data_IF_392240931803
#
_entry.id   IF_392240931803
#
_cell.length_a   1.000
_cell.length_b   1.000
_cell.length_c   1.000
_cell.angle_alpha   90.00
_cell.angle_beta   90.00
_cell.angle_gamma   90.00
#
_symmetry.space_group_name_H-M   'P 1'
#
loop_
_entity.id
_entity.type
_entity.pdbx_description
1 polymer ?
#
# COMPACT_ATOMS: atom_id res chain seq x y z
N UNK A 1 40.03 11.33 58.28
CA UNK A 1 39.32 10.59 57.70
C UNK A 1 38.63 11.89 56.91
N UNK A 2 38.45 11.50 55.68
CA UNK A 2 38.05 11.53 54.13
C UNK A 2 37.04 11.16 53.52
N UNK A 3 35.58 11.35 53.94
CA UNK A 3 34.60 10.45 53.20
C UNK A 3 34.22 10.45 51.61
N UNK A 4 34.69 9.37 50.41
CA UNK A 4 34.47 9.99 49.48
C UNK A 4 32.86 9.28 49.20
N UNK A 5 32.22 9.85 48.35
CA UNK A 5 31.18 10.12 48.52
C UNK A 5 31.19 9.54 46.46
N UNK A 6 30.78 8.76 46.83
CA UNK A 6 30.04 7.94 45.39
C UNK A 6 29.37 8.57 44.62
N UNK A 7 28.95 8.74 43.73
CA UNK A 7 28.09 9.72 43.31
C UNK A 7 27.30 8.37 41.60
N UNK A 8 26.75 7.78 42.29
CA UNK A 8 26.44 6.78 40.88
C UNK A 8 25.38 7.44 40.33
N UNK A 9 25.97 7.27 38.74
CA UNK A 9 25.29 8.03 37.83
C UNK A 9 24.17 6.97 37.31
N UNK A 10 23.02 7.30 37.41
CA UNK A 10 21.75 5.86 36.87
C UNK A 10 21.44 6.72 35.67
N UNK A 11 22.56 6.25 34.53
CA UNK A 11 21.67 6.29 33.26
C UNK A 11 21.14 5.45 32.99
N UNK A 12 19.68 6.39 32.44
CA UNK A 12 18.65 5.83 32.08
C UNK A 12 18.27 6.57 30.82
N UNK A 13 18.56 4.80 29.92
CA UNK A 13 18.59 4.60 28.59
C UNK A 13 17.31 4.55 28.51
N UNK A 14 16.58 5.86 27.63
CA UNK A 14 15.68 6.39 26.91
C UNK A 14 15.73 5.50 25.48
N UNK A 15 15.68 4.46 25.52
CA UNK A 15 14.67 3.89 24.34
C UNK A 15 13.50 4.70 23.64
N UNK A 16 13.48 5.58 22.71
CA UNK A 16 12.65 6.01 21.82
C UNK A 16 12.33 4.67 21.39
N UNK A 17 11.23 3.93 21.73
CA UNK A 17 10.71 3.03 20.14
C UNK A 17 9.61 4.29 19.58
N UNK A 18 10.43 4.50 18.11
CA UNK A 18 10.28 4.95 16.75
C UNK A 18 9.50 4.03 16.54
N UNK A 19 7.90 3.96 16.96
CA UNK A 19 6.89 3.31 15.94
C UNK A 19 6.81 3.83 14.59
N UNK A 20 6.73 3.31 14.10
CA UNK A 20 5.95 3.64 12.15
C UNK A 20 5.08 4.31 12.38
N UNK A 21 4.86 4.96 11.36
CA UNK A 21 3.37 6.12 11.36
C UNK A 21 2.10 4.85 10.90
N UNK A 22 1.10 4.43 11.50
CA UNK A 22 0.27 3.53 11.08
C UNK A 22 -0.64 4.15 9.73
N UNK A 23 -0.16 3.45 8.84
CA UNK A 23 -1.21 4.02 7.19
C UNK A 23 -2.14 2.99 7.32
N UNK A 24 -1.79 1.53 7.10
CA UNK A 24 -3.45 1.11 6.50
C UNK A 24 -3.17 -0.37 7.32
N UNK A 25 -4.76 -1.14 7.29
CA UNK A 25 -5.15 -2.38 7.72
C UNK A 25 -5.69 -3.46 6.79
N UNK A 26 -5.11 -4.03 7.30
CA UNK A 26 -5.32 -5.79 6.57
C UNK A 26 -6.47 -6.05 6.89
N UNK A 27 -7.26 -5.90 5.42
CA UNK A 27 -8.58 -6.28 5.76
C UNK A 27 -8.82 -7.60 5.07
N UNK A 28 -8.12 -7.99 4.43
CA UNK A 28 -8.70 -9.80 4.00
C UNK A 28 -6.86 -10.38 3.40
N UNK A 29 -6.53 -11.42 3.59
CA UNK A 29 -5.45 -12.42 3.62
C UNK A 29 -5.74 -13.73 3.14
N UNK A 30 -5.42 -13.78 1.55
CA UNK A 30 -5.86 -15.45 1.09
C UNK A 30 -4.51 -16.16 0.93
N UNK A 31 -4.22 -17.24 1.21
CA UNK A 31 -3.03 -17.80 1.20
C UNK A 31 -1.65 -17.92 2.17
N UNK A 32 -0.69 -17.50 1.49
CA UNK A 32 0.59 -17.60 2.03
C UNK A 32 1.12 -15.80 1.51
N UNK A 33 1.02 -14.85 2.35
CA UNK A 33 1.61 -13.55 2.59
C UNK A 33 2.39 -13.25 4.01
N UNK A 34 3.73 -12.83 3.23
CA UNK A 34 4.38 -12.28 4.70
C UNK A 34 4.29 -10.70 4.79
N UNK A 35 4.75 -10.37 5.66
CA UNK A 35 5.46 -8.68 5.98
C UNK A 35 6.88 -8.85 6.37
N UNK A 36 7.61 -7.53 6.27
CA UNK A 36 8.90 -7.52 7.02
C UNK A 36 8.59 -6.09 7.01
N UNK A 37 9.37 -5.92 8.36
CA UNK A 37 9.15 -4.52 9.24
C UNK A 37 11.04 -4.10 9.68
N UNK A 38 11.32 -2.81 9.09
CA UNK A 38 12.66 -3.14 9.44
C UNK A 38 13.56 -3.76 8.91
N UNK A 39 14.83 -4.14 9.69
CA UNK A 39 15.24 -5.18 9.52
C UNK A 39 15.31 -6.84 10.12
N UNK A 40 13.95 -6.58 10.71
CA UNK A 40 13.09 -7.81 10.65
C UNK A 40 13.03 -8.96 9.85
N UNK A 41 13.11 -10.58 9.85
CA UNK A 41 12.69 -11.48 9.15
C UNK A 41 10.82 -11.20 8.89
N UNK A 42 10.85 -12.11 7.75
CA UNK A 42 9.36 -12.00 7.31
C UNK A 42 8.49 -12.73 8.34
N UNK A 43 7.12 -12.39 8.39
CA UNK A 43 6.24 -12.49 9.51
C UNK A 43 5.17 -13.04 8.94
N UNK A 44 4.24 -13.91 9.25
CA UNK A 44 2.78 -13.90 8.37
C UNK A 44 1.83 -13.14 8.86
N UNK A 45 1.33 -12.74 7.81
CA UNK A 45 0.50 -11.27 7.60
C UNK A 45 -1.11 -12.46 7.87
N UNK A 46 -1.95 -11.17 8.30
CA UNK A 46 -2.98 -11.66 9.01
C UNK A 46 -4.32 -10.68 8.61
N UNK A 47 -5.47 -10.94 8.88
CA UNK A 47 -6.18 -9.71 8.53
C UNK A 47 -6.54 -8.96 10.21
N UNK A 48 -6.61 -8.07 10.02
CA UNK A 48 -6.25 -6.94 11.32
C UNK A 48 -5.08 -6.02 11.49
N UNK A 49 -4.11 -6.96 10.87
CA UNK A 49 -2.91 -6.38 11.67
C UNK A 49 -2.54 -4.54 10.86
N UNK A 50 -2.05 -4.39 11.63
CA UNK A 50 -1.72 -2.39 11.08
C UNK A 50 -0.45 -2.56 10.38
N UNK A 51 -1.12 -1.82 9.63
CA UNK A 51 0.59 -1.23 8.76
C UNK A 51 1.61 -0.36 8.84
N UNK A 52 2.45 -0.56 8.98
CA UNK A 52 2.99 1.20 8.96
C UNK A 52 4.42 0.90 7.72
N UNK A 53 4.34 2.35 8.23
CA UNK A 53 5.51 3.48 6.85
C UNK A 53 6.71 2.37 6.43
N UNK A 54 7.13 2.01 5.84
CA UNK A 54 8.09 1.32 5.24
C UNK A 54 7.79 -0.66 5.52
N UNK A 55 6.68 -1.20 5.71
CA UNK A 55 6.49 -2.54 6.20
C UNK A 55 6.59 -3.20 4.17
N UNK A 56 7.43 -4.15 4.08
CA UNK A 56 7.32 -4.80 2.94
C UNK A 56 6.39 -5.92 3.11
N UNK A 57 5.41 -5.99 1.73
CA UNK A 57 4.56 -7.06 1.73
C UNK A 57 5.04 -8.30 0.78
N UNK A 58 5.32 -9.52 0.70
CA UNK A 58 5.28 -10.64 -0.26
C UNK A 58 4.29 -11.48 -0.43
N UNK A 59 3.73 -11.30 -1.34
CA UNK A 59 2.73 -12.61 -1.88
C UNK A 59 3.40 -13.87 -2.06
N UNK A 60 2.84 -15.15 -2.19
CA UNK A 60 3.46 -15.83 -2.55
C UNK A 60 2.51 -16.60 -3.92
N UNK A 61 2.65 -17.88 -4.61
CA UNK A 61 1.53 -18.10 -5.39
C UNK A 61 -0.01 -18.40 -4.63
N UNK A 62 -1.06 -18.16 -4.99
CA UNK A 62 -1.97 -18.22 -4.49
C UNK A 62 -2.21 -17.09 -3.74
N UNK A 63 -1.20 -16.17 -3.28
CA UNK A 63 -1.71 -14.92 -2.18
C UNK A 63 -2.35 -14.28 -2.56
N UNK A 64 -2.77 -13.31 -1.69
CA UNK A 64 -3.67 -12.20 -2.16
C UNK A 64 -3.68 -11.73 -0.83
N UNK A 65 -3.44 -10.24 -0.96
CA UNK A 65 -3.70 -9.53 0.29
C UNK A 65 -4.68 -7.96 0.27
N UNK A 66 -6.26 -7.80 0.75
CA UNK A 66 -6.48 -6.38 0.75
C UNK A 66 -5.68 -5.87 1.80
N UNK A 67 -5.86 -4.51 1.50
CA UNK A 67 -5.69 -3.23 2.79
C UNK A 67 -6.24 -2.19 2.73
N UNK A 68 -7.05 -1.22 3.79
CA UNK A 68 -7.47 -0.19 3.47
C UNK A 68 -7.07 0.39 4.09
N UNK A 69 -6.38 2.06 3.81
CA UNK A 69 -5.81 3.29 4.13
C UNK A 69 -6.94 3.79 5.11
N UNK A 70 -6.29 3.80 6.66
CA UNK A 70 -7.26 4.74 7.59
C UNK A 70 -7.78 5.85 7.72
N UNK A 71 -7.15 6.89 6.63
CA UNK A 71 -7.57 8.70 6.42
C UNK A 71 -7.94 8.57 5.44
N UNK A 72 -8.36 8.03 4.31
CA UNK A 72 -9.42 8.27 3.07
C UNK A 72 -10.11 6.91 2.87
N UNK A 73 -9.71 5.81 3.27
CA UNK A 73 -10.25 4.31 2.93
C UNK A 73 -10.11 4.01 1.49
N UNK A 74 -9.26 4.35 0.70
CA UNK A 74 -8.19 3.81 -0.39
C UNK A 74 -7.97 2.25 -0.11
N UNK A 75 -8.60 1.42 -0.93
CA UNK A 75 -8.53 -0.12 -0.68
C UNK A 75 -6.82 0.13 -1.99
N UNK A 76 -5.97 -1.26 -1.04
CA UNK A 76 -5.08 -1.37 -2.42
C UNK A 76 -4.87 -2.73 -2.20
N UNK A 77 -4.99 -3.48 -3.14
CA UNK A 77 -5.40 -5.02 -3.56
C UNK A 77 -4.10 -6.09 -4.51
N UNK A 78 -3.48 -6.76 -3.54
CA UNK A 78 -1.95 -7.45 -3.75
C UNK A 78 -2.35 -8.49 -4.12
N UNK A 79 -1.80 -9.10 -5.28
CA UNK A 79 -2.13 -9.92 -6.15
C UNK A 79 -1.10 -10.88 -5.63
N UNK A 80 -1.08 -12.46 -6.15
CA UNK A 80 -0.15 -13.88 -5.71
C UNK A 80 1.38 -12.96 -6.89
N UNK A 81 2.32 -13.70 -5.50
CA UNK A 81 4.02 -13.44 -6.60
C UNK A 81 3.95 -12.03 -6.69
N UNK A 82 3.87 -10.86 -5.93
CA UNK A 82 4.08 -9.61 -5.90
C UNK A 82 5.36 -9.34 -4.54
N UNK A 83 5.52 -7.86 -4.51
CA UNK A 83 6.43 -7.66 -3.37
C UNK A 83 6.55 -5.99 -3.29
N UNK A 84 5.74 -5.69 -2.51
CA UNK A 84 5.46 -4.48 -2.60
C UNK A 84 6.07 -3.50 -1.18
N UNK A 85 6.35 -2.40 -1.07
CA UNK A 85 6.55 -1.18 -0.36
C UNK A 85 5.66 -0.69 0.44
N UNK A 86 5.34 -0.03 1.22
CA UNK A 86 4.36 0.67 1.29
C UNK A 86 4.95 1.78 2.15
N UNK A 87 4.99 2.77 1.40
CA UNK A 87 5.46 4.39 2.59
C UNK A 87 4.28 5.28 2.76
N UNK A 88 3.86 5.82 3.12
CA UNK A 88 2.89 6.47 4.06
C UNK A 88 3.56 8.24 4.57
N UNK A 89 3.59 9.19 4.85
CA UNK A 89 3.98 10.75 4.96
C UNK A 89 2.68 10.80 6.01
N UNK A 90 2.57 10.99 7.06
CA UNK A 90 1.17 12.18 7.89
C UNK A 90 1.26 13.13 7.75
N UNK A 91 0.46 13.78 7.25
CA UNK A 91 0.38 15.74 7.77
C UNK A 91 -0.74 15.75 8.59
N UNK A 92 -1.24 16.86 9.09
CA UNK A 92 -2.03 16.94 10.18
C UNK A 92 -3.96 16.79 9.72
N UNK A 93 -3.26 16.70 7.70
CA UNK A 93 -4.98 16.69 7.43
C UNK A 93 -4.95 15.50 6.37
N UNK A 94 -4.00 14.29 6.11
CA UNK A 94 -3.77 13.71 5.00
C UNK A 94 -2.67 12.61 5.43
N UNK A 95 -2.72 11.46 4.41
CA UNK A 95 -1.37 10.89 4.28
C UNK A 95 -1.10 10.51 3.08
N UNK A 96 0.28 11.11 2.48
CA UNK A 96 0.61 10.91 1.34
C UNK A 96 1.22 9.43 0.97
N UNK A 97 0.91 8.36 -0.17
CA UNK A 97 1.20 7.64 -0.20
C UNK A 97 1.66 7.29 -1.05
N UNK A 98 3.14 6.44 -0.54
CA UNK A 98 3.57 5.62 -2.06
C UNK A 98 3.81 4.05 -2.07
N UNK A 99 3.62 3.55 -3.56
CA UNK A 99 3.56 1.75 -3.15
C UNK A 99 4.84 2.00 -4.20
N UNK A 100 6.09 1.08 -3.63
CA UNK A 100 6.93 0.92 -4.38
C UNK A 100 6.41 -1.10 -4.84
N UNK A 101 6.32 -0.81 -6.11
CA UNK A 101 5.71 -2.72 -7.04
C UNK A 101 7.48 -2.99 -7.27
N UNK A 102 7.88 -3.94 -6.76
CA UNK A 102 9.14 -4.22 -7.31
C UNK A 102 9.12 -5.24 -8.24
N UNK A 103 7.88 -5.48 -8.54
CA UNK A 103 6.87 -7.27 -9.18
C UNK A 103 5.51 -7.49 -8.84
N UNK A 104 5.04 -7.88 -9.84
CA UNK A 104 3.14 -8.55 -9.87
C UNK A 104 2.27 -7.34 -9.84
N UNK A 105 1.50 -8.08 -9.20
CA UNK A 105 -0.28 -7.13 -9.58
C UNK A 105 -0.39 -6.43 -8.48
N UNK A 106 -1.37 -5.55 -8.76
CA UNK A 106 -1.80 -4.06 -8.14
C UNK A 106 -3.29 -3.93 -8.34
N UNK A 107 -4.08 -3.76 -7.72
CA UNK A 107 -5.13 -2.79 -7.78
C UNK A 107 -5.15 -2.04 -6.64
N UNK A 108 -5.44 -0.92 -7.25
CA UNK A 108 -6.01 0.37 -6.53
C UNK A 108 -6.70 0.78 -6.55
N UNK A 109 -7.60 0.88 -6.16
CA UNK A 109 -8.75 2.12 -5.92
C UNK A 109 -9.10 3.15 -4.47
N UNK A 110 -8.50 4.04 -5.22
CA UNK A 110 -8.20 5.49 -4.66
C UNK A 110 -9.18 6.39 -4.78
N UNK A 111 -9.61 6.96 -3.27
CA UNK A 111 -10.77 7.99 -3.41
C UNK A 111 -10.35 8.90 -3.46
N UNK A 112 -11.50 10.08 -4.04
CA UNK A 112 -10.82 11.21 -4.06
C UNK A 112 -10.29 11.94 -3.29
N UNK A 113 -8.94 12.20 -3.02
CA UNK A 113 -8.28 13.15 -2.05
C UNK A 113 -7.98 14.28 -2.28
N UNK A 114 -8.67 15.06 -1.26
CA UNK A 114 -8.85 16.75 -1.13
C UNK A 114 -7.54 17.34 -0.88
N UNK A 115 -6.46 16.25 -0.52
CA UNK A 115 -5.39 16.59 -0.08
C UNK A 115 -4.09 15.20 0.43
N UNK A 116 -2.93 15.53 -0.09
CA UNK A 116 -2.20 14.12 -0.35
C UNK A 116 -2.29 13.62 -1.76
N UNK A 117 -1.03 13.08 -1.98
CA UNK A 117 -0.95 11.87 -3.01
C UNK A 117 -0.64 10.49 -3.03
N UNK A 118 -1.21 9.80 -4.26
CA UNK A 118 -1.38 8.75 -4.37
C UNK A 118 -0.21 8.37 -5.46
N UNK A 119 0.58 7.65 -5.00
CA UNK A 119 1.83 7.63 -6.20
C UNK A 119 2.10 5.87 -5.85
N UNK A 120 2.33 4.95 -7.53
CA UNK A 120 2.85 3.78 -7.19
C UNK A 120 3.98 3.85 -8.27
N UNK A 121 5.30 3.47 -7.51
CA UNK A 121 6.09 3.44 -8.39
C UNK A 121 6.66 1.95 -8.84
N UNK A 122 7.46 1.23 -9.86
CA UNK A 122 7.66 0.51 -10.37
C UNK A 122 9.68 0.85 -10.81
N UNK A 123 10.28 -0.06 -11.00
CA UNK A 123 11.55 0.06 -11.78
C UNK A 123 11.90 0.68 -13.37
N UNK A 124 10.03 0.85 -13.71
CA UNK A 124 10.28 1.43 -15.13
C UNK A 124 9.42 2.84 -15.10
N UNK A 125 8.47 2.73 -14.20
CA UNK A 125 7.59 3.76 -14.47
C UNK A 125 6.97 4.56 -12.78
N UNK A 126 6.19 5.56 -13.76
CA UNK A 126 5.23 5.85 -12.12
C UNK A 126 3.91 6.10 -12.65
N UNK A 127 2.80 6.17 -11.82
CA UNK A 127 1.74 5.77 -11.47
C UNK A 127 1.00 7.11 -10.84
N UNK A 128 0.72 8.07 -10.90
CA UNK A 128 0.21 9.27 -10.20
C UNK A 128 -1.29 9.66 -10.50
N UNK A 129 -2.16 9.65 -8.62
CA UNK A 129 -3.97 9.63 -9.11
C UNK A 129 -4.37 10.39 -8.52
N UNK A 130 -5.52 10.72 -8.61
CA UNK A 130 -5.92 11.66 -7.61
C UNK A 130 -7.53 11.17 -7.21
N UNK A 131 -8.12 9.75 -7.62
CA UNK A 131 -9.25 9.42 -7.30
C UNK A 131 -9.79 8.37 -8.41
N UNK A 132 -8.71 7.81 -8.65
CA UNK A 132 -8.97 6.22 -9.70
C UNK A 132 -9.05 4.81 -9.29
N UNK A 133 -9.80 4.24 -9.89
CA UNK A 133 -9.44 2.26 -10.34
C UNK A 133 -8.97 1.79 -11.35
N UNK A 134 -7.88 1.49 -10.37
CA UNK A 134 -6.58 0.90 -11.99
C UNK A 134 -6.16 -0.47 -11.32
N UNK A 135 -5.81 -1.32 -12.46
CA UNK A 135 -4.66 -2.66 -12.26
C UNK A 135 -3.61 -1.57 -12.94
N UNK A 136 -2.07 -2.29 -11.72
CA UNK A 136 -0.64 -2.12 -12.75
C UNK A 136 -0.35 -3.51 -12.50
N UNK A 137 0.05 -3.66 -13.41
CA UNK A 137 0.88 -5.17 -13.43
C UNK A 137 2.75 -4.75 -13.92
N UNK A 138 3.05 -5.25 -13.01
CA UNK A 138 4.95 -5.30 -13.22
C UNK A 138 5.42 -6.54 -13.14
N UNK A 139 6.61 -6.69 -14.24
CA UNK A 139 7.17 -7.88 -14.63
C UNK A 139 8.78 -7.18 -15.40
N UNK A 140 9.41 -8.23 -15.92
CA UNK A 140 10.51 -8.22 -16.46
C UNK A 140 10.66 -7.37 -17.94
N UNK A 141 9.31 -7.63 -18.58
CA UNK A 141 8.94 -7.01 -19.98
C UNK A 141 8.61 -5.82 -19.85
N UNK A 142 8.11 -5.22 -18.30
CA UNK A 142 7.80 -3.85 -18.33
C UNK A 142 6.30 -3.59 -17.58
N UNK A 143 5.77 -2.23 -17.30
CA UNK A 143 4.54 -2.72 -16.54
C UNK A 143 3.07 -2.05 -17.59
N UNK A 144 2.34 -2.82 -17.03
CA UNK A 144 0.88 -2.66 -17.71
C UNK A 144 0.01 -1.96 -16.69
N UNK A 145 -0.58 -1.01 -17.18
CA UNK A 145 -1.72 -0.39 -16.52
C UNK A 145 -2.91 -0.35 -16.96
N UNK A 146 -4.07 -0.53 -16.27
CA UNK A 146 -5.51 -1.06 -16.88
C UNK A 146 -6.42 0.34 -15.82
N UNK A 147 -6.93 1.15 -16.95
CA UNK A 147 -7.83 2.33 -16.25
C UNK A 147 -9.39 1.85 -16.12
N UNK A 148 -9.65 1.59 -14.85
CA UNK A 148 -10.96 0.98 -14.52
C UNK A 148 -12.04 2.23 -14.43
N UNK A 149 -11.47 3.42 -13.43
CA UNK A 149 -12.22 4.83 -13.25
C UNK A 149 -11.03 5.66 -13.04
N UNK A 150 -11.66 6.82 -13.83
CA UNK A 150 -10.96 8.44 -13.01
C UNK A 150 -9.68 8.50 -14.53
N UNK A 151 -8.61 8.60 -14.24
CA UNK A 151 -7.39 8.64 -14.70
C UNK A 151 -6.07 8.97 -14.17
N UNK A 152 -5.27 8.29 -14.76
CA UNK A 152 -4.06 8.24 -13.92
C UNK A 152 -2.84 8.59 -15.19
N UNK A 153 -2.11 9.72 -14.37
CA UNK A 153 -0.82 10.23 -15.32
C UNK A 153 0.45 9.25 -14.86
N UNK A 154 0.52 8.22 -16.00
CA UNK A 154 1.34 7.35 -16.46
C UNK A 154 2.65 7.65 -16.92
N UNK A 155 3.56 7.86 -16.28
CA UNK A 155 5.17 8.17 -16.60
C UNK A 155 6.14 6.97 -16.78
N UNK A 156 7.05 7.25 -17.97
CA UNK A 156 8.18 6.03 -17.81
C UNK A 156 9.42 7.12 -17.33
N UNK A 157 9.91 5.99 -16.19
CA UNK A 157 10.97 6.84 -15.43
C UNK A 157 12.29 6.73 -16.18
N UNK A 158 12.34 6.53 -17.40
CA UNK A 158 14.12 6.70 -18.54
C UNK A 158 13.70 7.63 -19.45
N UNK A 159 12.69 7.36 -20.38
CA UNK A 159 12.22 8.50 -21.44
C UNK A 159 12.03 9.45 -20.90
N UNK A 160 11.31 9.95 -19.44
CA UNK A 160 10.28 10.62 -19.12
C UNK A 160 9.02 11.17 -19.80
N UNK A 161 8.24 10.44 -21.13
CA UNK A 161 7.65 10.50 -21.48
C UNK A 161 6.16 10.05 -20.37
N UNK A 162 5.24 10.63 -20.61
CA UNK A 162 4.11 10.44 -19.62
C UNK A 162 2.54 10.91 -20.58
N UNK A 163 1.75 9.41 -20.01
CA UNK A 163 0.21 9.17 -21.06
C UNK A 163 -0.46 9.22 -19.93
N UNK A 164 -1.47 10.30 -19.91
CA UNK A 164 -2.84 9.73 -19.33
C UNK A 164 -4.18 8.62 -20.15
N UNK A 165 -4.00 7.73 -18.68
CA UNK A 165 -4.77 6.72 -18.92
C UNK A 165 -6.15 6.90 -17.92
N UNK A 166 -7.37 7.05 -18.75
CA UNK A 166 -8.31 7.21 -18.65
C UNK A 166 -9.32 5.50 -18.46
N UNK A 167 -10.29 5.40 -18.22
CA UNK A 167 -11.32 4.07 -18.24
C UNK A 167 -11.53 4.22 -19.54
N UNK A 168 -11.27 2.36 -19.88
CA UNK A 168 -11.52 1.85 -20.70
C UNK A 168 -9.91 1.80 -21.43
N UNK A 169 -9.20 2.19 -20.91
CA UNK A 169 -7.66 2.42 -21.81
C UNK A 169 -6.83 1.89 -20.69
N UNK A 170 -5.56 1.14 -21.31
CA UNK A 170 -4.69 0.60 -20.94
C UNK A 170 -3.74 0.88 -21.60
N UNK A 171 -2.09 0.93 -20.66
CA UNK A 171 -0.89 1.92 -21.06
C UNK A 171 0.29 0.48 -20.85
N UNK A 172 0.89 1.27 -21.63
CA UNK A 172 2.06 -0.23 -21.56
C UNK A 172 3.43 0.60 -21.60
N UNK A 173 4.61 0.68 -20.70
CA UNK A 173 5.34 1.06 -20.58
C UNK A 173 6.72 0.16 -20.52
N UNK A 174 7.80 0.30 -20.93
CA UNK A 174 8.64 -0.74 -21.56
C UNK A 174 10.20 0.10 -20.78
N UNK A 175 11.01 -1.15 -20.45
CA UNK A 175 12.52 -0.67 -20.14
C UNK A 175 13.61 0.20 -21.17
N UNK A 176 13.06 -0.15 -22.55
CA UNK A 176 13.50 0.75 -23.18
C UNK A 176 13.32 2.10 -23.60
N UNK A 177 12.51 2.27 -22.57
CA UNK A 177 11.67 3.87 -22.52
C UNK A 177 10.15 4.32 -23.68
N UNK A 178 9.42 3.08 -23.92
CA UNK A 178 8.74 3.42 -24.60
C UNK A 178 7.18 3.22 -24.21
N UNK A 179 6.27 4.29 -24.55
CA UNK A 179 5.18 4.65 -23.60
C UNK A 179 4.30 4.50 -24.36
N UNK A 180 2.94 3.84 -24.50
CA UNK A 180 1.66 3.53 -25.51
C UNK A 180 0.27 3.35 -25.07
N UNK A 181 -0.54 3.58 -25.09
CA UNK A 181 -1.85 3.89 -24.90
C UNK A 181 -2.70 3.24 -25.88
N UNK A 182 -3.26 2.08 -25.64
CA UNK A 182 -4.69 1.35 -26.55
C UNK A 182 -5.96 1.28 -25.67
N UNK A 183 -6.84 1.03 -26.27
CA UNK A 183 -8.10 0.46 -25.84
C UNK A 183 -8.38 -0.63 -24.71
N UNK A 184 -8.64 -0.86 -23.58
CA UNK A 184 -8.01 -2.46 -22.83
C UNK A 184 -9.14 -3.15 -23.74
N UNK A 185 -8.12 -4.54 -23.84
CA UNK A 185 -9.23 -5.77 -23.86
C UNK A 185 -9.86 -6.64 -22.48
N UNK A 186 -11.11 -6.32 -22.27
CA UNK A 186 -11.82 -6.85 -21.33
C UNK A 186 -10.91 -8.09 -20.59
N UNK A 187 -10.64 -8.94 -21.66
CA UNK A 187 -9.84 -10.52 -21.05
C UNK A 187 -9.02 -10.49 -20.01
N UNK A 188 -8.39 -8.91 -20.66
CA UNK A 188 -7.03 -8.80 -20.15
C UNK A 188 -7.21 -8.07 -18.93
N UNK A 189 -7.95 -7.72 -18.55
CA UNK A 189 -8.73 -7.48 -16.91
C UNK A 189 -8.01 -8.58 -15.55
N UNK A 190 -7.37 -8.24 -14.79
CA UNK A 190 -7.10 -9.36 -13.68
C UNK A 190 -8.12 -9.50 -13.04
N UNK A 191 -8.93 -11.06 -12.53
CA UNK A 191 -9.40 -11.22 -11.43
C UNK A 191 -9.49 -10.76 -9.98
N UNK A 192 -10.06 -10.05 -9.50
CA UNK A 192 -10.04 -9.93 -8.32
C UNK A 192 -10.83 -10.76 -7.09
N UNK A 193 -9.79 -11.31 -6.45
CA UNK A 193 -9.90 -12.48 -5.38
C UNK A 193 -10.99 -11.77 -4.50
N UNK A 194 -11.34 -10.46 -4.37
CA UNK A 194 -12.35 -9.93 -3.05
C UNK A 194 -13.45 -10.32 -3.96
N UNK A 195 -14.03 -10.02 -4.81
CA UNK A 195 -15.07 -9.98 -5.17
C UNK A 195 -15.50 -10.93 -5.20
N UNK A 196 -15.25 -11.90 -4.84
CA UNK A 196 -16.02 -13.24 -4.81
C UNK A 196 -16.72 -13.75 -3.94
N UNK A 197 -16.94 -12.11 -2.68
CA UNK A 197 -17.34 -12.19 -1.28
C UNK A 197 -18.22 -11.16 -1.10
N UNK A 198 -19.27 -11.11 -1.88
CA UNK A 198 -20.44 -10.11 -1.98
C UNK A 198 -21.42 -9.35 -0.95
N UNK A 199 -20.84 -9.66 0.35
CA UNK A 199 -21.66 -9.14 1.25
C UNK A 199 -20.43 -8.23 1.94
N UNK A 200 -21.24 -7.26 2.29
CA UNK A 200 -20.48 -6.15 3.15
C UNK A 200 -19.93 -7.11 4.42
N UNK A 201 -18.71 -6.25 4.53
CA UNK A 201 -17.58 -6.86 5.74
C UNK A 201 -17.26 -5.97 6.74
N UNK A 202 -17.35 -6.41 8.03
CA UNK A 202 -17.45 -5.07 8.88
C UNK A 202 -16.09 -6.15 9.51
N UNK A 203 -15.33 -4.61 9.78
CA UNK A 203 -13.68 -4.91 10.44
C UNK A 203 -14.13 -4.44 12.04
N UNK A 204 -14.24 -4.93 13.15
CA UNK A 204 -13.97 -4.21 14.60
C UNK A 204 -12.58 -4.30 14.87
N UNK A 205 -12.34 -2.87 15.62
CA UNK A 205 -11.09 -2.62 16.18
C UNK A 205 -11.26 -2.34 17.34
N UNK A 206 -10.91 -2.97 18.64
CA UNK A 206 -11.27 -2.41 19.74
C UNK A 206 -9.75 -1.79 20.12
N UNK A 207 -9.80 -0.68 20.67
CA UNK A 207 -8.70 0.43 21.25
C UNK A 207 -8.68 1.07 22.60
N UNK A 208 -7.83 1.53 23.11
CA UNK A 208 -7.91 2.38 24.51
C UNK A 208 -7.38 3.61 23.82
N UNK A 209 -8.52 4.90 24.29
CA UNK A 209 -8.43 6.21 24.19
C UNK A 209 -7.27 6.88 25.19
N UNK A 210 -6.63 7.64 24.93
CA UNK A 210 -5.84 8.74 25.87
C UNK A 210 -6.13 8.13 27.19
N UNK A 211 -7.51 8.14 27.58
CA UNK A 211 -7.88 8.29 29.01
C UNK A 211 -8.01 6.47 29.14
N UNK A 212 -8.22 5.42 28.68
CA UNK A 212 -7.90 4.21 29.09
C UNK A 212 -9.05 3.35 28.52
N UNK A 213 -10.34 4.38 28.36
CA UNK A 213 -11.31 3.74 27.76
C UNK A 213 -11.57 3.26 26.91
N UNK A 214 -12.10 2.00 26.75
CA UNK A 214 -12.51 0.82 25.11
C UNK A 214 -13.11 1.92 24.29
N UNK A 215 -12.52 1.81 23.09
CA UNK A 215 -13.36 1.99 21.90
C UNK A 215 -13.32 1.37 20.97
N UNK A 216 -14.40 1.17 19.99
CA UNK A 216 -14.59 0.12 19.22
C UNK A 216 -14.34 0.97 17.77
N UNK A 217 -13.42 0.69 16.80
CA UNK A 217 -14.04 1.46 15.42
C UNK A 217 -14.32 0.48 14.48
N UNK A 218 -15.78 0.70 13.93
CA UNK A 218 -15.98 -0.12 13.14
C UNK A 218 -15.98 0.24 11.52
N UNK A 219 -15.38 -0.88 10.77
CA UNK A 219 -15.13 -0.36 9.09
C UNK A 219 -16.03 -1.24 8.37
N UNK A 220 -16.80 -0.81 7.68
CA UNK A 220 -18.12 -1.56 7.10
C UNK A 220 -16.93 -1.26 5.19
N UNK A 221 -16.60 -2.57 4.69
CA UNK A 221 -16.40 -2.50 3.68
C UNK A 221 -16.91 -3.37 2.80
N UNK A 222 -16.98 -3.39 1.19
CA UNK A 222 -16.95 -4.14 -0.01
C UNK A 222 -16.44 -5.29 -0.56
#
# INVERSE_FOLDING_TARGET
MKYFKSATIFLILFTILMGGDRIAIVTKVIGKVQYIRGNGSGQSLKKGHIIESGDILKTDKGGFVALLFIDDKTALKVKENSEIIIEGKRSAQAIAKEINLNGGTIRAQVNKQKKGDFIVRTSVSVASVKGTDFWLISNDAGDSLIGLEGMVAFSNLISGQSIDITSGKSGISTSDGSVQTFKTDPKTIPEDPSDTDSGTQKLEIEFKDAAGKKKTLIIEYN
#
